data_IF_925429965021
#
_entry.id   IF_925429965021
#
_cell.length_a   1.000
_cell.length_b   1.000
_cell.length_c   1.000
_cell.angle_alpha   90.00
_cell.angle_beta   90.00
_cell.angle_gamma   90.00
#
_symmetry.space_group_name_H-M   'P 1'
#
loop_
_entity.id
_entity.type
_entity.pdbx_description
1 polymer ?
#
# COMPACT_ATOMS: atom_id res chain seq x y z
N UNK A 1 5.59 24.40 -5.78
CA UNK A 1 5.87 22.79 -5.94
C UNK A 1 5.58 22.71 -7.40
N UNK A 2 6.47 22.28 -8.26
CA UNK A 2 6.70 21.55 -9.30
C UNK A 2 6.31 19.74 -9.15
N UNK A 3 5.59 19.71 -9.66
CA UNK A 3 4.90 18.48 -9.66
C UNK A 3 5.35 17.49 -11.57
N UNK A 4 6.30 16.88 -10.97
CA UNK A 4 6.72 16.31 -12.70
C UNK A 4 5.83 15.49 -13.41
N UNK A 5 4.83 15.22 -12.53
CA UNK A 5 3.07 14.36 -13.03
C UNK A 5 2.54 15.10 -13.93
N UNK A 6 2.57 16.43 -13.76
CA UNK A 6 1.49 17.64 -14.17
C UNK A 6 1.73 17.83 -16.06
N UNK A 7 2.84 16.66 -16.80
CA UNK A 7 2.96 16.54 -17.75
C UNK A 7 1.91 16.27 -18.49
N UNK A 8 1.21 17.69 -18.57
CA UNK A 8 -0.17 17.76 -19.04
C UNK A 8 -0.23 17.52 -20.93
N UNK A 9 1.47 17.84 -21.35
CA UNK A 9 1.79 17.81 -22.75
C UNK A 9 3.03 17.53 -23.11
N UNK A 10 3.68 16.90 -22.90
CA UNK A 10 5.23 16.43 -23.68
C UNK A 10 5.08 17.31 -24.75
N UNK A 11 5.55 18.41 -24.87
CA UNK A 11 6.27 19.04 -26.14
C UNK A 11 6.35 17.77 -26.97
N UNK A 12 6.11 17.26 -27.73
CA UNK A 12 7.04 15.78 -28.16
C UNK A 12 7.70 17.04 -29.68
N UNK A 13 8.19 17.13 -29.74
CA UNK A 13 9.20 17.77 -31.36
C UNK A 13 8.08 16.87 -32.57
N UNK A 14 7.41 15.83 -32.07
CA UNK A 14 6.54 15.07 -32.89
C UNK A 14 5.25 14.67 -32.29
N UNK A 15 4.18 16.06 -32.72
CA UNK A 15 2.71 16.07 -32.68
C UNK A 15 2.04 14.43 -32.42
N UNK A 16 2.83 13.77 -32.99
CA UNK A 16 1.82 12.38 -33.33
C UNK A 16 1.76 11.73 -31.90
N UNK A 17 2.86 12.15 -30.85
CA UNK A 17 3.12 11.39 -29.76
C UNK A 17 2.10 11.99 -28.68
N UNK A 18 1.30 12.75 -29.01
CA UNK A 18 0.29 13.43 -28.01
C UNK A 18 -1.34 12.64 -28.10
N UNK A 19 -1.52 12.43 -29.10
CA UNK A 19 -2.45 11.56 -29.23
C UNK A 19 -2.45 10.27 -28.73
N UNK A 20 -3.55 9.69 -28.07
CA UNK A 20 -3.57 8.29 -27.68
C UNK A 20 -3.77 7.16 -28.81
N UNK A 21 -2.93 6.22 -29.32
CA UNK A 21 -3.23 5.40 -30.22
C UNK A 21 -4.76 5.46 -31.02
N UNK A 22 -5.65 5.59 -29.68
CA UNK A 22 -6.74 4.79 -29.45
C UNK A 22 -7.76 4.96 -28.16
N UNK A 23 -8.67 4.61 -28.38
CA UNK A 23 -9.53 3.98 -27.00
C UNK A 23 -9.15 2.28 -27.17
N UNK A 24 -9.22 1.63 -26.14
CA UNK A 24 -9.42 0.20 -25.94
C UNK A 24 -10.81 -0.14 -26.49
N UNK A 25 -11.31 -1.16 -27.28
CA UNK A 25 -12.14 -1.89 -27.32
C UNK A 25 -12.78 -2.36 -26.27
N UNK A 26 -13.64 -2.59 -25.97
CA UNK A 26 -14.56 -3.08 -24.69
C UNK A 26 -15.06 -2.73 -23.36
N UNK A 27 -15.32 -3.41 -21.89
CA UNK A 27 -15.30 -2.36 -21.21
C UNK A 27 -14.29 -1.50 -20.73
N UNK A 28 -12.97 -1.62 -20.71
CA UNK A 28 -12.19 -0.38 -20.35
C UNK A 28 -11.87 0.29 -21.92
N UNK A 29 -12.54 1.71 -21.45
CA UNK A 29 -12.58 2.28 -22.55
C UNK A 29 -11.19 3.43 -22.46
N UNK A 30 -10.46 3.29 -21.90
CA UNK A 30 -9.65 4.28 -20.94
C UNK A 30 -8.62 4.70 -22.33
N UNK A 31 -8.09 6.16 -22.69
CA UNK A 31 -6.75 5.94 -23.57
C UNK A 31 -5.84 5.41 -24.11
N UNK A 32 -5.08 4.63 -24.71
CA UNK A 32 -4.39 3.99 -24.91
C UNK A 32 -3.35 4.48 -26.02
N UNK A 33 -2.08 3.93 -25.08
CA UNK A 33 -0.47 5.00 -25.92
C UNK A 33 0.31 3.46 -26.25
N UNK A 34 0.47 3.26 -27.24
CA UNK A 34 1.11 1.96 -28.03
C UNK A 34 2.87 2.32 -27.81
N UNK A 35 3.55 2.12 -26.76
CA UNK A 35 4.81 1.99 -26.54
C UNK A 35 5.96 1.74 -28.09
N UNK A 36 5.45 1.70 -28.62
CA UNK A 36 6.30 1.81 -29.98
C UNK A 36 6.46 3.43 -30.75
N UNK A 37 5.99 4.17 -30.10
CA UNK A 37 5.57 5.81 -30.58
C UNK A 37 6.26 6.86 -29.83
N UNK A 38 7.67 6.47 -29.71
CA UNK A 38 8.56 7.43 -28.89
C UNK A 38 8.95 8.16 -29.92
N UNK A 39 9.22 9.41 -29.91
CA UNK A 39 10.46 10.00 -31.46
C UNK A 39 10.97 9.39 -31.63
N UNK A 40 11.02 9.13 -33.36
CA UNK A 40 12.00 8.90 -34.15
C UNK A 40 12.99 9.56 -34.38
N UNK A 41 13.16 10.83 -33.74
CA UNK A 41 13.72 11.50 -33.57
C UNK A 41 15.62 11.42 -32.86
N UNK A 42 16.36 10.80 -33.67
CA UNK A 42 17.78 10.91 -32.82
C UNK A 42 18.45 11.49 -32.30
N UNK A 43 18.01 12.74 -31.94
CA UNK A 43 18.68 13.35 -30.97
C UNK A 43 17.50 13.54 -29.74
N UNK A 44 16.07 13.50 -29.64
CA UNK A 44 15.45 13.79 -28.79
C UNK A 44 14.35 12.64 -28.38
N UNK A 45 15.12 11.73 -27.86
CA UNK A 45 14.28 10.20 -27.35
C UNK A 45 12.72 10.93 -25.95
N UNK A 46 13.14 11.89 -25.69
CA UNK A 46 11.84 11.78 -24.46
C UNK A 46 12.17 13.33 -24.36
N UNK A 47 10.91 13.73 -24.82
CA UNK A 47 10.93 15.47 -24.03
C UNK A 47 9.84 15.54 -23.29
N UNK A 48 9.77 15.91 -22.02
CA UNK A 48 8.89 16.02 -21.07
C UNK A 48 8.83 18.16 -20.72
N UNK A 49 8.15 18.02 -20.49
CA UNK A 49 7.44 19.74 -19.96
C UNK A 49 6.41 19.32 -18.93
N UNK A 50 7.57 19.86 -17.90
CA UNK A 50 6.75 20.40 -16.26
C UNK A 50 5.85 21.78 -16.55
N UNK A 51 5.04 21.25 -16.10
CA UNK A 51 4.18 22.29 -15.39
C UNK A 51 3.58 22.12 -13.71
N UNK A 52 2.18 23.21 -13.80
CA UNK A 52 1.92 23.52 -12.31
C UNK A 52 1.16 22.24 -12.65
N UNK A 53 0.87 21.41 -11.33
CA UNK A 53 -0.54 20.74 -11.03
C UNK A 53 -1.75 21.33 -11.15
N UNK A 54 -2.79 21.09 -11.93
CA UNK A 54 -3.95 21.91 -12.25
C UNK A 54 -4.96 21.08 -10.57
N UNK A 55 -4.54 19.71 -10.25
CA UNK A 55 -5.15 19.39 -8.92
C UNK A 55 -4.02 19.72 -7.83
N UNK A 56 -4.20 19.87 -6.24
CA UNK A 56 -3.68 20.32 -4.92
C UNK A 56 -3.46 19.19 -4.68
N UNK A 57 -1.90 18.39 -4.14
CA UNK A 57 -2.49 17.39 -3.11
C UNK A 57 -3.25 18.01 -1.52
N UNK A 58 -3.70 17.06 -0.94
CA UNK A 58 -4.55 17.68 0.17
C UNK A 58 -4.01 16.82 1.36
N UNK A 59 -3.80 17.23 2.57
CA UNK A 59 -4.11 16.29 3.76
C UNK A 59 -4.76 17.22 4.76
N UNK A 60 -5.21 16.32 5.95
CA UNK A 60 -5.90 16.74 6.98
C UNK A 60 -6.10 15.77 8.18
N UNK A 61 -5.61 15.76 9.78
CA UNK A 61 -5.87 15.53 10.39
C UNK A 61 -6.50 15.86 11.43
N UNK A 62 -7.24 14.85 12.03
CA UNK A 62 -7.98 15.04 13.76
C UNK A 62 -7.77 14.11 14.46
N UNK A 63 -7.45 14.87 15.60
CA UNK A 63 -6.74 13.48 16.72
C UNK A 63 -7.73 14.48 17.85
N UNK A 64 -8.30 12.70 18.48
CA UNK A 64 -8.81 13.45 20.10
C UNK A 64 -8.08 12.38 20.84
N UNK A 65 -7.77 13.46 22.49
CA UNK A 65 -6.53 12.23 23.36
C UNK A 65 -7.63 13.13 24.83
N UNK A 66 -7.76 11.90 24.96
CA UNK A 66 -8.34 12.25 26.91
C UNK A 66 -6.92 10.83 27.54
N UNK A 67 -6.21 12.15 28.94
CA UNK A 67 -5.41 11.56 29.29
C UNK A 67 -5.77 11.77 30.94
N UNK A 68 -5.20 10.94 31.76
CA UNK A 68 -5.65 10.89 33.21
C UNK A 68 -4.62 10.30 33.94
N UNK A 69 -4.31 10.76 35.33
CA UNK A 69 -3.77 10.35 36.44
C UNK A 69 -4.38 10.28 37.39
N UNK A 70 -3.82 9.58 38.33
CA UNK A 70 -4.47 9.10 39.08
C UNK A 70 -3.96 9.10 40.55
N UNK A 71 -4.37 9.43 41.80
CA UNK A 71 -3.50 9.70 42.99
C UNK A 71 -3.27 8.11 43.14
N UNK A 72 -3.95 7.20 42.66
CA UNK A 72 -3.13 5.84 43.56
C UNK A 72 -2.00 5.39 42.49
N UNK A 73 -1.59 5.74 41.60
CA UNK A 73 -0.38 5.83 40.70
C UNK A 73 -1.01 5.37 39.40
N UNK A 74 -2.12 5.62 39.13
CA UNK A 74 -2.05 5.01 37.68
C UNK A 74 -2.08 6.24 36.88
N UNK A 75 -1.79 5.94 35.48
CA UNK A 75 -1.68 6.97 34.45
C UNK A 75 -2.20 6.08 33.13
N UNK A 76 -3.04 7.05 32.59
CA UNK A 76 -3.88 6.38 31.02
C UNK A 76 -3.67 7.70 29.99
N UNK A 77 -3.83 7.01 28.92
CA UNK A 77 -4.29 7.77 27.76
C UNK A 77 -4.66 6.96 26.88
N UNK A 78 -5.77 7.36 26.08
CA UNK A 78 -5.81 7.09 24.75
C UNK A 78 -6.16 8.16 23.33
N UNK A 79 -5.73 7.79 22.36
CA UNK A 79 -5.67 9.21 21.53
C UNK A 79 -6.38 8.22 20.36
N UNK A 80 -7.36 8.87 19.87
CA UNK A 80 -7.68 8.54 18.37
C UNK A 80 -7.74 9.37 17.54
N UNK A 81 -6.65 9.15 15.85
CA UNK A 81 -6.80 9.65 14.92
C UNK A 81 -7.47 8.99 13.86
N UNK A 82 -8.07 10.58 13.51
CA UNK A 82 -8.66 10.22 11.69
C UNK A 82 -7.62 10.98 11.00
N UNK A 83 -6.87 10.64 9.72
CA UNK A 83 -6.34 11.27 8.76
C UNK A 83 -6.69 11.09 7.29
N UNK A 84 -6.55 11.54 6.43
CA UNK A 84 -6.81 11.22 5.03
C UNK A 84 -5.66 12.32 4.31
N UNK A 85 -5.16 11.52 3.07
CA UNK A 85 -3.81 12.09 2.81
C UNK A 85 -4.17 11.69 1.42
N UNK A 86 -3.96 13.00 -0.04
CA UNK A 86 -4.47 12.51 -1.03
C UNK A 86 -2.71 13.61 -1.61
N UNK A 87 -2.50 12.56 -3.07
CA UNK A 87 -1.70 13.28 -3.92
C UNK A 87 -1.82 12.81 -5.25
N UNK A 88 -1.04 13.55 -6.17
CA UNK A 88 -0.92 13.07 -7.71
C UNK A 88 -0.23 12.01 -8.14
N UNK A 89 0.75 11.61 -6.96
CA UNK A 89 1.68 10.35 -7.14
C UNK A 89 3.00 10.85 -6.63
N UNK A 90 3.52 10.27 -5.70
CA UNK A 90 4.54 10.21 -4.92
C UNK A 90 6.20 9.84 -5.52
N UNK A 91 5.87 9.53 -6.81
CA UNK A 91 7.07 8.20 -7.44
C UNK A 91 8.31 9.51 -7.33
N UNK A 92 9.17 8.67 -6.14
CA UNK A 92 10.22 9.02 -6.12
C UNK A 92 11.68 9.12 -6.94
N UNK A 93 12.32 9.77 -7.39
CA UNK A 93 13.63 9.62 -8.29
C UNK A 93 13.76 10.81 -8.52
N UNK A 94 15.16 11.15 -9.34
CA UNK A 94 15.57 12.45 -9.67
C UNK A 94 15.28 12.53 -11.67
N UNK A 95 14.48 11.62 -12.24
CA UNK A 95 15.13 11.31 -13.61
C UNK A 95 13.39 11.70 -13.93
N UNK A 96 13.29 12.43 -14.81
CA UNK A 96 11.77 12.50 -15.41
C UNK A 96 11.44 10.90 -16.02
N UNK A 97 12.11 10.31 -16.97
CA UNK A 97 12.41 9.46 -17.30
C UNK A 97 12.15 8.13 -16.29
N UNK A 98 12.90 7.96 -15.68
CA UNK A 98 12.18 7.00 -14.68
C UNK A 98 11.20 7.12 -13.91
N UNK A 99 10.57 8.42 -13.51
CA UNK A 99 9.16 8.83 -12.63
C UNK A 99 8.26 8.10 -13.60
N UNK A 100 8.23 8.72 -15.13
CA UNK A 100 7.41 8.68 -15.83
C UNK A 100 6.62 6.84 -15.73
N UNK A 101 6.94 6.13 -16.32
CA UNK A 101 6.86 5.03 -16.48
C UNK A 101 6.35 3.84 -14.95
N UNK A 102 7.15 4.46 -13.84
CA UNK A 102 6.52 4.15 -12.25
C UNK A 102 5.69 4.92 -11.92
N UNK A 103 5.12 5.75 -12.66
CA UNK A 103 3.51 6.47 -12.20
C UNK A 103 2.23 5.44 -12.22
N UNK A 104 1.76 5.54 -10.86
CA UNK A 104 0.84 4.55 -11.10
C UNK A 104 -0.78 5.69 -11.27
N UNK A 105 -1.19 5.38 -12.00
CA UNK A 105 -1.87 6.57 -13.14
C UNK A 105 -3.00 5.82 -14.17
N UNK A 106 -4.01 6.33 -14.47
CA UNK A 106 -4.78 5.88 -15.65
C UNK A 106 -4.98 6.57 -16.59
N UNK A 107 -4.20 8.13 -16.45
CA UNK A 107 -4.12 9.10 -17.55
C UNK A 107 -2.41 9.58 -16.83
N UNK A 108 -1.32 9.80 -17.64
CA UNK A 108 -0.49 10.37 -16.72
C UNK A 108 -0.02 11.87 -17.06
N UNK A 109 -0.95 12.28 -18.18
CA UNK A 109 -1.04 13.53 -18.66
C UNK A 109 -1.78 14.28 -18.05
N UNK A 110 -2.76 13.91 -17.32
CA UNK A 110 -3.74 14.68 -16.44
C UNK A 110 -4.06 13.47 -15.40
N UNK A 111 -2.63 13.85 -14.59
CA UNK A 111 -3.17 12.62 -13.16
C UNK A 111 -4.15 13.05 -12.17
N UNK A 112 -4.88 12.06 -11.47
CA UNK A 112 -5.94 11.94 -10.66
C UNK A 112 -5.39 11.92 -9.10
N UNK A 113 -6.20 12.80 -8.65
CA UNK A 113 -5.94 12.91 -7.04
C UNK A 113 -6.68 12.02 -6.17
N UNK A 114 -5.38 11.21 -5.97
CA UNK A 114 -6.05 9.85 -5.48
C UNK A 114 -5.02 9.72 -3.95
N UNK A 115 -5.59 8.58 -3.57
CA UNK A 115 -4.70 8.32 -2.01
C UNK A 115 -3.44 8.14 -1.85
N UNK A 116 -2.71 9.02 -0.76
CA UNK A 116 -0.77 8.78 -0.94
C UNK A 116 -0.89 7.45 -0.38
N UNK A 117 0.36 6.78 -0.51
CA UNK A 117 0.92 5.82 -0.35
C UNK A 117 1.12 5.29 1.20
N UNK A 118 1.39 6.64 2.26
CA UNK A 118 1.47 6.48 3.34
C UNK A 118 -0.04 7.15 4.13
N UNK A 119 -0.83 7.00 3.12
CA UNK A 119 -2.12 7.56 4.23
C UNK A 119 -2.64 6.67 4.91
N UNK A 120 -2.79 6.50 6.37
CA UNK A 120 -3.58 5.62 7.30
C UNK A 120 -4.46 6.30 7.99
N UNK A 121 -5.65 6.21 7.65
CA UNK A 121 -6.97 6.67 7.67
C UNK A 121 -7.36 6.77 9.20
N UNK A 122 -7.20 5.74 10.05
CA UNK A 122 -7.61 5.00 11.53
C UNK A 122 -6.18 5.04 12.63
N UNK A 123 -5.87 5.41 13.68
CA UNK A 123 -5.30 4.97 14.34
C UNK A 123 -5.81 5.80 15.49
N UNK A 124 -5.65 3.88 16.44
CA UNK A 124 -5.56 4.36 18.75
C UNK A 124 -4.40 4.17 18.72
N UNK A 125 -4.34 5.38 19.60
CA UNK A 125 -3.43 4.74 20.37
C UNK A 125 -3.40 4.88 21.96
N UNK A 126 -3.36 4.14 22.61
CA UNK A 126 -3.64 3.77 24.20
C UNK A 126 -2.36 3.29 25.17
N UNK A 127 -2.35 3.98 26.49
CA UNK A 127 -1.62 3.63 27.45
C UNK A 127 -1.86 3.53 28.79
N UNK A 128 -1.36 2.55 29.38
CA UNK A 128 -1.74 2.62 31.08
C UNK A 128 -0.64 2.24 31.26
N UNK A 129 -0.07 3.16 32.76
CA UNK A 129 0.86 2.41 33.67
C UNK A 129 0.65 2.77 35.20
N UNK A 130 0.99 1.91 35.60
CA UNK A 130 1.29 1.89 37.08
C UNK A 130 2.62 1.89 37.70
N UNK A 131 2.56 2.97 38.47
CA UNK A 131 3.37 3.14 39.42
C UNK A 131 3.36 3.13 40.86
N UNK A 132 4.35 2.49 41.93
CA UNK A 132 4.63 2.34 43.27
C UNK A 132 6.18 3.00 43.07
N UNK A 133 7.11 3.19 44.20
CA UNK A 133 7.83 4.20 44.80
C UNK A 133 8.95 3.55 43.88
N UNK A 134 9.10 1.66 43.41
CA UNK A 134 10.27 1.42 43.01
C UNK A 134 10.15 0.64 41.67
N UNK A 135 8.82 0.01 41.35
CA UNK A 135 8.25 -0.53 40.34
C UNK A 135 7.66 0.26 39.44
N UNK A 136 8.02 0.19 38.04
CA UNK A 136 6.80 0.99 36.98
C UNK A 136 6.28 -0.31 36.35
N UNK A 137 5.12 -0.55 36.14
CA UNK A 137 4.68 -1.64 34.61
C UNK A 137 3.56 -0.81 33.45
N UNK A 138 3.98 -0.71 33.02
CA UNK A 138 3.18 0.05 31.49
C UNK A 138 2.91 -0.61 30.09
N UNK A 139 1.67 -0.94 29.95
CA UNK A 139 1.11 -1.31 28.76
C UNK A 139 0.77 0.00 27.58
N UNK A 140 1.46 -0.36 26.73
CA UNK A 140 1.14 0.56 25.72
C UNK A 140 0.57 -0.25 24.36
N UNK A 141 -0.47 0.69 23.62
CA UNK A 141 -1.13 -0.62 22.59
C UNK A 141 -1.36 0.62 21.13
N UNK A 142 -0.89 0.41 20.35
CA UNK A 142 -0.92 0.70 19.35
C UNK A 142 -2.13 0.10 18.16
N UNK A 143 -2.99 0.51 17.35
CA UNK A 143 -4.22 -0.22 16.21
C UNK A 143 -3.88 0.80 15.28
N UNK A 144 -3.62 0.55 14.19
CA UNK A 144 -3.60 1.22 12.89
C UNK A 144 -4.44 0.42 11.42
N UNK A 145 -4.93 1.51 10.40
CA UNK A 145 -4.98 0.82 9.35
C UNK A 145 -3.46 0.24 9.07
N UNK A 146 -3.11 -0.38 8.14
CA UNK A 146 -1.72 -1.31 7.75
C UNK A 146 -1.12 -0.50 6.51
N UNK A 147 -1.64 0.35 5.87
CA UNK A 147 -1.43 1.30 4.50
C UNK A 147 -2.55 0.76 3.64
N UNK A 148 -2.08 1.39 2.54
CA UNK A 148 -2.99 1.52 1.18
C UNK A 148 -2.25 0.71 0.11
N UNK A 149 -2.78 0.06 -0.64
CA UNK A 149 -2.49 -0.41 -2.33
C UNK A 149 -2.70 -0.28 -3.13
N UNK A 150 -2.36 -0.88 -4.39
CA UNK A 150 -2.85 -0.72 -5.97
C UNK A 150 -3.50 -2.03 -6.81
N UNK A 151 -4.12 -2.09 -6.99
CA UNK A 151 -4.65 -2.94 -8.39
C UNK A 151 -4.13 -2.70 -9.17
N UNK A 152 -3.01 -3.49 -10.12
CA UNK A 152 -2.10 -2.87 -11.11
C UNK A 152 -2.23 -3.96 -12.12
N UNK A 153 -2.21 -3.66 -13.50
CA UNK A 153 -1.67 -5.05 -14.30
C UNK A 153 -0.45 -5.38 -13.83
N UNK A 154 0.10 -6.74 -14.60
CA UNK A 154 1.86 -6.71 -14.66
C UNK A 154 1.50 -6.90 -16.04
N UNK A 155 2.70 -6.70 -16.70
CA UNK A 155 2.95 -6.44 -17.99
C UNK A 155 3.35 -5.01 -18.79
N UNK A 156 4.05 -5.35 -19.69
CA UNK A 156 3.48 -3.49 -20.20
C UNK A 156 2.25 -3.23 -20.89
N UNK A 157 1.64 -2.39 -20.61
CA UNK A 157 0.22 -2.03 -21.13
C UNK A 157 0.65 -0.51 -21.63
N UNK A 158 0.64 -0.96 -22.72
CA UNK A 158 0.38 0.04 -23.74
C UNK A 158 2.45 0.74 -23.34
N UNK A 159 2.64 1.94 -23.09
CA UNK A 159 3.94 2.39 -23.30
C UNK A 159 3.90 2.76 -21.41
N UNK A 160 3.72 1.92 -20.48
CA UNK A 160 3.98 2.02 -19.34
C UNK A 160 3.76 0.22 -18.72
N UNK A 161 4.65 -0.22 -17.74
CA UNK A 161 4.21 -1.04 -16.56
C UNK A 161 3.50 -0.21 -15.40
N UNK A 162 2.98 -1.16 -14.58
CA UNK A 162 1.79 -0.39 -13.52
C UNK A 162 0.77 0.06 -13.63
N UNK A 163 -0.31 0.02 -14.73
CA UNK A 163 -1.35 0.65 -15.02
C UNK A 163 -2.42 -0.13 -14.06
N UNK A 164 -3.43 1.08 -13.99
CA UNK A 164 -4.75 0.46 -12.88
C UNK A 164 -5.51 -0.50 -13.15
N UNK A 165 -5.69 -1.00 -12.71
CA UNK A 165 -6.64 -2.60 -13.24
C UNK A 165 -7.96 -2.49 -13.32
N UNK A 166 -8.59 -2.34 -14.83
CA UNK A 166 -10.28 -2.20 -14.58
C UNK A 166 -10.64 -3.51 -13.91
N UNK A 167 -11.23 -3.23 -13.12
CA UNK A 167 -12.27 -4.18 -12.37
C UNK A 167 -13.68 -4.61 -13.43
N UNK A 168 -14.07 -5.90 -13.87
CA UNK A 168 -15.03 -6.02 -14.69
C UNK A 168 -16.12 -6.59 -13.93
N UNK A 169 -17.33 -5.87 -13.92
CA UNK A 169 -18.70 -6.31 -13.45
C UNK A 169 -18.83 -7.94 -13.30
N UNK A 170 -18.42 -8.43 -14.62
CA UNK A 170 -18.34 -9.98 -14.86
C UNK A 170 -17.16 -10.45 -15.90
N UNK A 171 -16.57 -10.99 -15.49
CA UNK A 171 -14.84 -11.04 -16.15
C UNK A 171 -14.49 -11.94 -16.92
N UNK A 172 -15.77 -12.52 -17.51
CA UNK A 172 -16.32 -12.75 -18.98
C UNK A 172 -16.51 -11.72 -19.78
N UNK A 173 -16.85 -10.70 -19.18
CA UNK A 173 -16.40 -9.18 -20.03
C UNK A 173 -14.44 -9.01 -20.87
N UNK A 174 -13.58 -9.43 -20.14
CA UNK A 174 -12.63 -9.62 -20.57
C UNK A 174 -12.06 -10.78 -21.74
N UNK A 175 -11.01 -10.45 -22.15
CA UNK A 175 -10.28 -11.44 -23.56
C UNK A 175 -9.25 -12.18 -22.36
N UNK A 176 -9.47 -13.10 -21.95
CA UNK A 176 -8.46 -13.95 -21.78
C UNK A 176 -7.57 -14.83 -22.78
N UNK A 177 -6.27 -15.02 -22.72
CA UNK A 177 -5.81 -16.06 -24.08
C UNK A 177 -5.15 -17.50 -22.75
N UNK A 178 -5.91 -18.53 -23.71
CA UNK A 178 -5.18 -19.96 -22.80
C UNK A 178 -3.82 -19.78 -22.72
N UNK A 179 -3.29 -20.60 -21.51
CA UNK A 179 -1.43 -20.71 -21.60
C UNK A 179 -1.80 -22.33 -20.72
N UNK A 180 -0.56 -22.70 -21.16
CA UNK A 180 -0.24 -23.83 -20.44
C UNK A 180 0.54 -23.57 -18.68
N UNK A 181 -0.33 -24.32 -17.67
CA UNK A 181 0.63 -23.68 -16.39
C UNK A 181 0.83 -25.60 -16.14
N UNK A 182 2.21 -25.55 -15.94
CA UNK A 182 2.70 -27.21 -15.43
C UNK A 182 2.31 -28.27 -16.25
N UNK A 183 1.94 -28.18 -17.45
CA UNK A 183 1.64 -29.29 -18.41
C UNK A 183 0.26 -28.93 -18.39
N UNK A 184 -0.27 -28.19 -17.63
CA UNK A 184 -2.11 -28.66 -17.43
C UNK A 184 -2.52 -27.33 -17.99
N UNK A 185 -3.50 -27.18 -19.47
CA UNK A 185 -4.18 -26.13 -19.94
C UNK A 185 -5.07 -25.50 -19.07
N UNK A 186 -5.07 -23.91 -19.23
CA UNK A 186 -5.73 -23.51 -18.44
C UNK A 186 -6.16 -22.41 -19.58
N UNK A 187 -7.59 -22.59 -19.76
CA UNK A 187 -8.93 -21.80 -20.03
C UNK A 187 -9.13 -20.77 -19.99
N UNK A 188 -9.94 -19.69 -21.17
CA UNK A 188 -10.37 -18.61 -20.76
C UNK A 188 -11.43 -18.63 -19.88
N UNK A 189 -12.20 -19.83 -19.93
CA UNK A 189 -13.76 -19.67 -18.96
C UNK A 189 -13.18 -20.43 -17.62
N UNK A 190 -12.22 -20.96 -17.40
CA UNK A 190 -11.13 -20.68 -16.15
C UNK A 190 -11.24 -19.68 -15.46
N UNK A 191 -10.20 -18.83 -16.11
CA UNK A 191 -9.18 -17.62 -15.37
C UNK A 191 -10.32 -16.74 -15.32
N UNK A 192 -11.88 -16.33 -16.22
CA UNK A 192 -12.31 -15.57 -15.97
C UNK A 192 -13.55 -16.05 -14.28
N UNK A 193 -13.81 -17.84 -13.93
CA UNK A 193 -14.76 -17.63 -12.75
C UNK A 193 -13.33 -17.73 -11.82
N UNK A 194 -12.16 -17.60 -12.03
CA UNK A 194 -11.29 -17.90 -10.94
C UNK A 194 -10.94 -16.12 -10.54
N UNK A 195 -11.09 -15.32 -11.12
CA UNK A 195 -10.99 -13.63 -11.56
C UNK A 195 -12.55 -13.25 -10.44
N UNK A 196 -13.12 -13.66 -10.99
CA UNK A 196 -14.77 -13.75 -10.43
C UNK A 196 -14.60 -13.57 -9.01
N UNK A 197 -14.13 -15.01 -8.88
CA UNK A 197 -14.20 -15.70 -7.37
C UNK A 197 -13.50 -14.91 -6.67
N UNK A 198 -12.30 -14.40 -6.46
CA UNK A 198 -11.42 -13.95 -6.28
C UNK A 198 -11.79 -11.92 -5.95
N UNK A 199 -12.74 -11.64 -7.29
CA UNK A 199 -13.13 -10.39 -6.97
C UNK A 199 -14.15 -10.23 -5.89
N UNK A 200 -15.07 -11.10 -5.73
CA UNK A 200 -15.96 -11.33 -4.74
C UNK A 200 -15.33 -11.60 -3.31
N UNK A 201 -14.80 -12.30 -3.08
CA UNK A 201 -14.40 -12.06 -1.99
C UNK A 201 -13.48 -11.07 -1.47
N UNK A 202 -13.05 -10.28 -2.16
CA UNK A 202 -12.44 -9.24 -2.09
C UNK A 202 -12.68 -8.18 -2.04
N UNK A 203 -13.11 -6.92 -0.36
CA UNK A 203 -14.14 -5.79 -0.21
C UNK A 203 -13.55 -4.65 -0.86
N UNK A 204 -12.38 -4.51 -1.64
CA UNK A 204 -12.55 -3.39 -2.64
C UNK A 204 -12.83 -3.52 -3.93
N UNK A 205 -12.36 -4.88 -4.39
CA UNK A 205 -12.81 -5.16 -5.92
C UNK A 205 -14.02 -5.57 -5.97
N UNK A 206 -15.09 -5.89 -4.79
CA UNK A 206 -16.40 -6.27 -4.99
C UNK A 206 -17.34 -5.40 -5.14
N UNK A 207 -16.84 -3.90 -4.25
CA UNK A 207 -17.89 -2.68 -4.53
C UNK A 207 -17.10 -1.92 -5.61
N UNK A 208 -16.15 -2.22 -6.08
CA UNK A 208 -15.75 -0.95 -7.19
C UNK A 208 -15.89 -1.73 -8.87
N UNK A 209 -16.55 -2.95 -9.03
CA UNK A 209 -17.45 -3.68 -9.86
C UNK A 209 -17.64 -2.57 -10.98
N UNK A 210 -17.15 -2.55 -12.64
CA UNK A 210 -17.40 -1.93 -13.95
C UNK A 210 -16.66 -0.39 -13.52
N UNK A 211 -15.70 -0.58 -12.53
CA UNK A 211 -14.13 0.90 -12.51
C UNK A 211 -13.39 0.87 -12.59
N UNK A 212 -12.31 1.60 -12.96
CA UNK A 212 -10.85 1.82 -12.68
C UNK A 212 -10.15 1.46 -11.64
N UNK A 213 -9.59 0.52 -11.44
CA UNK A 213 -9.13 0.50 -9.69
C UNK A 213 -8.67 2.40 -9.54
N UNK A 214 -8.69 2.68 -7.89
CA UNK A 214 -7.40 3.82 -7.53
C UNK A 214 -6.28 3.45 -6.99
N UNK A 215 -5.80 4.00 -7.67
CA UNK A 215 -4.30 4.30 -6.34
C UNK A 215 -5.04 3.99 -5.69
N UNK A 216 -3.93 3.70 -4.82
CA UNK A 216 -3.38 3.30 -3.21
C UNK A 216 -5.13 3.16 -2.92
N UNK A 217 -6.03 2.61 -3.49
CA UNK A 217 -7.66 2.77 -3.08
C UNK A 217 -7.85 1.51 -2.22
N UNK A 218 -7.34 0.63 -1.94
CA UNK A 218 -7.45 -0.73 -1.47
C UNK A 218 -6.52 -0.82 0.46
N UNK A 219 -6.96 -0.84 1.02
CA UNK A 219 -6.44 -1.18 2.36
C UNK A 219 -6.18 -2.40 2.62
N UNK A 220 -5.13 -2.16 4.23
CA UNK A 220 -4.56 -3.30 4.27
C UNK A 220 -5.59 -3.36 5.58
N UNK A 221 -5.35 -4.48 6.27
CA UNK A 221 -6.67 -4.85 7.44
C UNK A 221 -5.89 -4.33 8.49
N UNK A 222 -6.37 -3.68 9.60
CA UNK A 222 -6.39 -3.28 10.78
C UNK A 222 -5.45 -4.28 11.69
N UNK A 223 -4.04 -3.69 12.15
CA UNK A 223 -3.63 -3.91 12.73
C UNK A 223 -3.70 -3.70 13.84
N UNK A 224 -3.20 -4.76 15.29
CA UNK A 224 -3.30 -4.24 16.50
C UNK A 224 -2.11 -4.54 17.38
N UNK A 225 -1.39 -3.90 17.79
CA UNK A 225 0.00 -3.77 18.98
C UNK A 225 -0.05 -3.87 19.87
N UNK A 226 0.77 -4.66 21.04
CA UNK A 226 0.78 -4.43 22.48
C UNK A 226 1.61 -4.41 22.70
N UNK A 227 2.65 -3.59 23.54
CA UNK A 227 3.90 -3.73 24.02
C UNK A 227 4.04 -3.68 25.57
N UNK A 228 4.72 -4.30 26.30
CA UNK A 228 4.65 -4.46 27.52
C UNK A 228 6.29 -3.96 27.78
N UNK A 229 6.23 -2.69 28.94
CA UNK A 229 7.75 -2.52 29.92
C UNK A 229 7.69 -2.79 31.52
N UNK A 230 8.63 -2.87 31.55
CA UNK A 230 8.44 -3.09 33.46
C UNK A 230 9.87 -2.43 33.97
N UNK A 231 9.53 -1.56 34.84
CA UNK A 231 10.97 -1.12 35.38
C UNK A 231 11.03 -1.11 36.92
N UNK A 232 12.66 -1.65 37.49
CA UNK A 232 12.50 -1.51 38.86
C UNK A 232 13.67 -0.59 39.23
N UNK A 233 13.59 0.46 39.73
CA UNK A 233 14.27 1.15 40.62
C UNK A 233 14.76 0.71 41.86
N UNK A 234 16.39 0.25 41.42
CA UNK A 234 17.33 -0.21 43.06
C UNK A 234 18.13 0.74 43.42
N UNK A 235 17.21 1.13 44.73
CA UNK A 235 18.35 2.16 45.81
C UNK A 235 19.23 1.56 46.05
N UNK A 236 20.49 2.04 45.72
CA UNK A 236 21.64 1.51 46.10
C UNK A 236 22.13 1.59 47.73
N UNK A 237 21.98 2.71 48.33
CA UNK A 237 22.01 3.36 49.52
C UNK A 237 20.98 4.50 50.08
N UNK A 238 20.54 4.19 51.14
CA UNK A 238 19.92 5.20 51.90
C UNK A 238 20.32 6.56 51.95
N UNK A 239 21.56 6.94 51.76
CA UNK A 239 22.09 8.38 52.02
C UNK A 239 22.46 8.48 50.66
N UNK A 240 22.18 7.82 49.61
CA UNK A 240 22.95 8.43 48.08
C UNK A 240 21.19 8.20 47.39
N UNK A 241 21.47 9.40 46.24
CA UNK A 241 20.22 9.37 45.71
C UNK A 241 20.71 8.38 44.14
N UNK A 242 21.70 7.71 44.27
CA UNK A 242 22.29 6.64 42.96
C UNK A 242 21.02 5.24 43.13
N UNK A 243 20.68 4.87 41.71
CA UNK A 243 20.08 3.93 41.74
C UNK A 243 20.27 3.32 40.60
N UNK A 244 20.33 1.72 40.60
CA UNK A 244 20.07 0.83 39.44
C UNK A 244 18.62 0.73 39.10
N UNK A 245 18.69 1.11 37.58
CA UNK A 245 17.09 0.88 37.33
C UNK A 245 17.39 -0.36 35.92
N UNK A 246 16.65 -1.67 36.36
CA UNK A 246 16.36 -2.52 35.76
C UNK A 246 15.21 -2.80 34.83
N UNK A 247 15.06 -3.09 33.69
CA UNK A 247 14.59 -2.83 32.71
C UNK A 247 14.03 -3.72 32.08
N UNK A 248 12.92 -4.42 31.70
CA UNK A 248 12.44 -5.20 30.53
C UNK A 248 11.39 -4.75 29.66
N UNK A 249 11.31 -5.07 28.12
CA UNK A 249 10.48 -4.13 27.52
C UNK A 249 10.03 -5.81 26.39
N UNK A 250 9.09 -5.96 25.88
CA UNK A 250 8.58 -6.60 25.30
C UNK A 250 7.54 -6.15 24.66
N UNK A 251 7.96 -6.13 23.21
CA UNK A 251 7.16 -5.56 22.08
C UNK A 251 6.55 -6.84 21.50
N UNK A 252 5.58 -6.13 20.92
CA UNK A 252 4.26 -7.22 20.23
C UNK A 252 3.98 -8.47 21.27
N UNK A 253 3.71 -7.52 22.56
CA UNK A 253 3.20 -9.09 23.61
C UNK A 253 2.50 -9.98 23.42
N UNK A 254 1.44 -9.62 22.87
CA UNK A 254 -0.32 -10.37 22.15
C UNK A 254 0.22 -11.26 21.21
N UNK A 255 1.83 -11.11 20.72
CA UNK A 255 2.18 -12.24 19.87
C UNK A 255 2.76 -13.49 20.56
N UNK A 256 3.21 -13.19 21.53
CA UNK A 256 3.95 -14.30 22.20
C UNK A 256 2.75 -15.22 22.88
N UNK A 257 1.61 -14.38 22.77
CA UNK A 257 -0.02 -15.45 23.42
C UNK A 257 0.15 -16.47 22.46
N UNK A 258 -0.53 -15.58 21.20
CA UNK A 258 -0.99 -16.19 19.98
C UNK A 258 -0.32 -15.59 18.63
N UNK A 259 0.32 -16.30 17.99
CA UNK A 259 1.19 -15.89 17.07
C UNK A 259 0.68 -15.15 15.70
N UNK A 260 -0.70 -15.39 15.78
CA UNK A 260 -1.95 -14.17 14.81
C UNK A 260 -1.54 -12.86 14.87
N UNK A 261 -1.83 -12.35 16.55
CA UNK A 261 -1.76 -10.89 16.74
C UNK A 261 -0.52 -10.48 16.31
N UNK A 262 -0.89 -9.03 16.22
CA UNK A 262 0.15 -8.11 15.95
C UNK A 262 1.12 -8.08 14.49
N UNK A 263 0.28 -9.10 13.94
CA UNK A 263 1.17 -9.28 12.43
C UNK A 263 0.32 -8.50 11.70
N UNK A 264 1.66 -7.72 10.37
CA UNK A 264 1.03 -7.27 9.19
C UNK A 264 0.14 -7.85 8.21
N UNK A 265 -0.38 -7.57 7.75
CA UNK A 265 -1.04 -8.80 6.29
C UNK A 265 -0.62 -7.94 5.55
N UNK A 266 -0.08 -8.52 4.23
CA UNK A 266 0.21 -8.10 2.80
C UNK A 266 -0.71 -8.51 1.70
N UNK A 267 -0.97 -7.77 0.98
CA UNK A 267 -1.59 -8.69 -0.55
C UNK A 267 -0.83 -9.75 -1.11
N UNK A 268 -1.97 -10.66 -1.22
CA UNK A 268 -1.03 -11.88 -1.82
C UNK A 268 0.13 -11.76 -3.23
N UNK A 269 -1.27 -11.21 -3.96
CA UNK A 269 -1.14 -10.77 -5.75
C UNK A 269 -2.32 -9.33 -5.56
N UNK A 270 -1.41 -8.42 -5.82
CA UNK A 270 -1.70 -7.03 -6.34
C UNK A 270 -2.12 -6.95 -8.07
N UNK A 271 -1.33 -7.72 -8.56
CA UNK A 271 -1.17 -7.36 -9.87
C UNK A 271 -1.71 -8.97 -10.57
N UNK A 272 -3.66 -8.89 -10.61
CA UNK A 272 -3.71 -9.92 -10.82
C UNK A 272 -3.92 -10.17 -12.29
N UNK A 273 -3.65 -9.67 -13.35
CA UNK A 273 -4.02 -9.73 -14.64
C UNK A 273 -2.64 -9.52 -15.26
N UNK A 274 -2.20 -10.01 -16.06
CA UNK A 274 -0.98 -9.65 -16.88
C UNK A 274 -1.43 -9.29 -18.38
N UNK A 275 -1.10 -8.23 -18.82
CA UNK A 275 -1.66 -7.81 -19.79
C UNK A 275 -0.43 -8.42 -21.20
N UNK A 276 -1.32 -8.65 -22.55
CA UNK A 276 -0.66 -9.81 -23.36
C UNK A 276 -0.98 -9.00 -24.99
N UNK A 277 -1.12 -8.07 -25.24
CA UNK A 277 -1.24 -7.55 -25.80
C UNK A 277 -2.85 -6.66 -26.10
N UNK A 278 -3.21 -6.25 -27.72
CA UNK A 278 -4.44 -6.14 -28.26
C UNK A 278 -4.78 -7.55 -29.00
N UNK A 279 -6.10 -7.46 -29.44
CA UNK A 279 -6.66 -8.31 -30.44
C UNK A 279 -6.46 -7.71 -31.95
N UNK A 280 -6.86 -8.32 -33.26
CA UNK A 280 -7.42 -7.49 -34.17
C UNK A 280 -8.75 -6.86 -33.65
N UNK A 281 -9.36 -7.10 -32.99
CA UNK A 281 -10.63 -6.00 -33.01
C UNK A 281 -10.19 -5.06 -31.62
N UNK A 282 -9.01 -4.76 -31.47
CA UNK A 282 -8.73 -3.78 -30.58
C UNK A 282 -9.06 -3.93 -29.26
N UNK A 283 -9.36 -5.09 -28.67
CA UNK A 283 -9.38 -5.64 -27.15
C UNK A 283 -8.42 -6.00 -26.42
N UNK A 284 -7.81 -5.75 -25.35
CA UNK A 284 -6.78 -6.04 -24.41
C UNK A 284 -7.19 -7.25 -24.23
N UNK A 285 -5.91 -8.30 -24.28
CA UNK A 285 -5.79 -9.57 -23.84
C UNK A 285 -5.24 -9.62 -22.66
N UNK A 286 -5.49 -11.15 -21.89
CA UNK A 286 -5.05 -11.02 -20.49
C UNK A 286 -5.05 -12.24 -20.08
N UNK A 287 -4.15 -12.68 -18.98
CA UNK A 287 -4.18 -13.67 -18.73
C UNK A 287 -3.95 -13.76 -17.10
N UNK A 288 -4.39 -14.61 -16.05
CA UNK A 288 -4.39 -14.44 -14.51
C UNK A 288 -3.14 -14.93 -13.90
N UNK A 289 -2.59 -14.33 -13.49
CA UNK A 289 -1.65 -14.28 -12.65
C UNK A 289 -1.44 -15.06 -11.48
N UNK A 290 -0.69 -16.31 -11.22
CA UNK A 290 -0.38 -16.94 -9.87
C UNK A 290 0.05 -15.86 -8.99
N UNK A 291 -0.39 -16.67 -7.83
CA UNK A 291 1.22 -16.06 -6.47
C UNK A 291 2.03 -15.85 -6.44
N UNK A 292 2.89 -14.88 -6.72
CA UNK A 292 4.57 -14.98 -6.99
C UNK A 292 5.35 -16.24 -5.97
N UNK A 293 6.20 -17.06 -6.75
CA UNK A 293 6.41 -18.32 -6.31
C UNK A 293 5.93 -18.81 -5.99
N UNK A 294 4.67 -19.27 -6.71
CA UNK A 294 4.41 -20.35 -6.94
C UNK A 294 3.15 -20.98 -8.03
N UNK A 295 2.60 -22.20 -8.27
CA UNK A 295 2.05 -22.07 -9.42
C UNK A 295 0.76 -22.26 -8.97
N UNK A 296 -0.23 -21.27 -8.04
CA UNK A 296 -1.56 -21.61 -7.62
C UNK A 296 -1.61 -19.90 -8.05
N UNK A 297 -3.45 -20.00 -8.04
CA UNK A 297 -4.27 -19.01 -8.47
C UNK A 297 -4.27 -18.06 -7.04
N UNK A 298 -4.49 -16.88 -7.07
CA UNK A 298 -4.45 -16.47 -5.57
C UNK A 298 -6.52 -16.63 -5.22
N UNK A 299 -6.50 -16.84 -4.35
CA UNK A 299 -7.91 -17.12 -3.57
C UNK A 299 -8.07 -16.56 -2.18
N UNK A 300 -7.25 -15.53 -2.09
CA UNK A 300 -7.50 -14.60 -0.47
C UNK A 300 -6.89 -13.17 -1.25
N UNK A 301 -7.17 -12.06 -1.00
CA UNK A 301 -6.83 -11.58 -1.08
C UNK A 301 -5.08 -11.16 -0.11
N UNK A 302 -5.28 -11.30 0.95
CA UNK A 302 -4.34 -10.90 2.20
C UNK A 302 -3.29 -12.56 2.68
N UNK A 303 -2.02 -12.56 2.53
CA UNK A 303 -1.11 -13.11 3.24
C UNK A 303 -0.82 -12.73 4.27
N UNK A 304 -0.70 -13.37 5.65
CA UNK A 304 0.82 -13.26 6.99
C UNK A 304 1.19 -12.96 6.17
N UNK A 305 2.52 -11.80 7.36
CA UNK A 305 3.67 -11.25 7.03
C UNK A 305 4.80 -12.65 7.67
N UNK A 306 5.96 -12.60 7.54
CA UNK A 306 6.93 -13.64 8.11
C UNK A 306 7.84 -12.71 8.27
N UNK A 307 7.96 -11.19 8.42
CA UNK A 307 8.72 -10.51 8.85
C UNK A 307 9.57 -10.71 10.51
N UNK A 308 10.46 -10.89 11.10
CA UNK A 308 10.73 -10.66 12.43
C UNK A 308 10.68 -9.70 12.63
N UNK A 309 10.40 -8.43 12.38
CA UNK A 309 9.73 -7.19 12.82
C UNK A 309 8.19 -7.31 13.38
N UNK A 310 7.14 -8.13 12.53
CA UNK A 310 6.22 -8.38 13.21
C UNK A 310 6.01 -9.48 14.44
N UNK A 311 7.17 -9.90 14.99
CA UNK A 311 6.77 -11.25 15.75
C UNK A 311 7.37 -10.33 17.45
N UNK A 312 7.01 -11.11 18.05
CA UNK A 312 7.22 -10.80 19.55
C UNK A 312 8.99 -10.57 20.06
N UNK A 313 9.61 -9.38 20.57
CA UNK A 313 10.55 -9.66 20.92
C UNK A 313 11.27 -8.52 22.46
N UNK A 314 11.80 -9.32 23.18
CA UNK A 314 12.13 -8.83 24.24
C UNK A 314 13.69 -7.88 24.53
N UNK A 315 13.93 -6.91 25.19
CA UNK A 315 14.95 -6.49 25.88
C UNK A 315 14.87 -6.15 26.99
N UNK A 316 16.41 -6.81 27.67
CA UNK A 316 16.69 -6.47 28.85
C UNK A 316 17.74 -5.10 29.09
N UNK A 317 17.49 -4.34 29.88
CA UNK A 317 18.33 -3.13 30.05
C UNK A 317 18.42 -2.50 31.44
N UNK A 318 20.06 -2.81 31.69
CA UNK A 318 20.24 -1.79 32.94
C UNK A 318 20.73 -0.52 32.62
N UNK A 319 20.62 0.28 33.31
CA UNK A 319 21.07 1.42 33.56
C UNK A 319 21.30 2.42 35.11
N UNK A 320 22.68 2.47 35.48
CA UNK A 320 23.24 3.02 36.57
C UNK A 320 22.61 4.85 36.43
N UNK A 321 21.80 5.45 37.28
CA UNK A 321 21.15 6.68 37.77
C UNK A 321 21.81 7.03 38.71
N UNK A 322 23.14 8.49 38.67
CA UNK A 322 23.61 9.18 39.28
C UNK A 322 23.15 10.36 39.54
N UNK A 323 23.16 10.84 40.61
CA UNK A 323 23.07 12.61 40.97
C UNK A 323 23.44 13.15 41.87
#
# INVERSE_FOLDING_TARGET
TYNILDVSTPIAYNPVLRTPDGTLSGPDTRPFWNGTNYSNDPDFRNVFYLTNARRKADYYSFTAQLQKQFDNGFNTMIAYTRSRSRDLDAAGGSQAISLWPATVQVDRNNPDLSFAEFDIPNRLIGSISYQTDNTTISIFYEGADAGRFSYTYSGNFGDASNRLMYIPNNANELVFQQFTLNGRVVTPAEQAALLDAYIDQDEYLSANRGKIAERNGALRPWVNRFDLRITEDLVLSKDSKNKLQLSIDILNVGNLFNSEWGIQRFACQNNLLNYRGVNAQGQPQYRLNTVPGTSEFPTETFRTSTSLGDTWRMQVGVRYIFN
#
